data_IF_947535358013
#
_entry.id   IF_947535358013
#
_cell.length_a   1.000
_cell.length_b   1.000
_cell.length_c   1.000
_cell.angle_alpha   90.00
_cell.angle_beta   90.00
_cell.angle_gamma   90.00
#
_symmetry.space_group_name_H-M   'P 1'
#
loop_
_entity.id
_entity.type
_entity.pdbx_description
1 polymer ?
#
# COMPACT_ATOMS: atom_id res chain seq x y z
N UNK A 1 -35.62 7.11 4.73
CA UNK A 1 -34.43 6.89 5.20
C UNK A 1 -33.21 6.33 3.58
N UNK A 2 -32.33 7.21 3.55
CA UNK A 2 -31.18 6.68 2.60
C UNK A 2 -30.42 6.35 3.65
N UNK A 3 -29.95 4.93 3.56
CA UNK A 3 -28.70 4.13 3.77
C UNK A 3 -27.87 3.67 2.58
N UNK A 4 -27.13 4.50 2.68
CA UNK A 4 -25.95 4.41 1.48
C UNK A 4 -24.80 5.51 1.93
N UNK A 5 -24.39 5.71 2.67
CA UNK A 5 -23.68 7.23 2.99
C UNK A 5 -22.03 6.86 3.75
N UNK A 6 -21.42 6.04 3.98
CA UNK A 6 -20.42 5.58 4.19
C UNK A 6 -20.08 3.76 4.25
N UNK A 7 -20.29 3.01 3.29
CA UNK A 7 -19.35 1.91 3.29
C UNK A 7 -18.07 2.12 2.69
N UNK A 8 -16.80 2.54 3.16
CA UNK A 8 -15.77 2.86 2.47
C UNK A 8 -15.12 1.68 1.49
N UNK A 9 -15.03 2.47 0.34
CA UNK A 9 -14.17 1.92 -0.85
C UNK A 9 -13.91 0.94 -0.45
N UNK A 10 -14.01 -0.65 -1.32
CA UNK A 10 -13.02 -1.96 -0.36
C UNK A 10 -11.57 -1.55 -0.99
N UNK A 11 -10.92 -0.86 -1.86
CA UNK A 11 -9.74 -0.51 -1.60
C UNK A 11 -9.09 0.84 -0.09
N UNK A 12 -10.04 1.18 0.10
CA UNK A 12 -9.81 2.05 1.43
C UNK A 12 -9.88 1.70 2.72
N UNK A 13 -11.32 0.71 2.67
CA UNK A 13 -11.10 -0.11 3.68
C UNK A 13 -9.96 -0.94 3.98
N UNK A 14 -9.43 -1.62 3.16
CA UNK A 14 -8.08 -2.66 2.84
C UNK A 14 -7.21 -1.55 3.73
N UNK A 15 -6.64 -0.37 3.22
CA UNK A 15 -5.41 -0.09 3.52
C UNK A 15 -5.40 0.24 4.88
N UNK A 16 -6.61 1.16 5.04
CA UNK A 16 -6.85 1.71 6.85
C UNK A 16 -7.05 0.07 7.22
N UNK A 17 -7.39 -0.79 7.38
CA UNK A 17 -7.40 -2.16 8.19
C UNK A 17 -6.27 -2.87 8.37
N UNK A 18 -5.35 -2.63 7.34
CA UNK A 18 -3.64 -2.81 7.41
C UNK A 18 -2.51 -1.58 7.85
N UNK A 19 -3.32 -0.93 7.84
CA UNK A 19 -2.75 0.62 8.06
C UNK A 19 -0.98 0.48 8.85
N UNK A 20 -0.73 -0.50 10.01
CA UNK A 20 0.38 -0.90 10.78
C UNK A 20 1.40 -1.73 9.83
N UNK A 21 0.57 -3.03 9.25
CA UNK A 21 1.60 -3.61 8.39
C UNK A 21 1.97 -3.28 7.18
N UNK A 22 1.15 -2.13 6.60
CA UNK A 22 1.73 -1.19 5.22
C UNK A 22 2.53 -0.34 5.90
N UNK A 23 2.66 0.29 6.70
CA UNK A 23 3.75 1.07 7.10
C UNK A 23 4.94 0.44 7.53
N UNK A 24 4.56 -0.47 8.23
CA UNK A 24 5.83 -1.29 8.80
C UNK A 24 6.99 -1.98 6.99
N UNK A 25 5.62 -2.45 6.36
CA UNK A 25 6.40 -2.87 5.01
C UNK A 25 7.04 -1.85 4.63
N UNK A 26 6.60 -0.80 4.23
CA UNK A 26 6.79 0.59 3.46
C UNK A 26 8.23 0.81 4.18
N UNK A 27 8.41 0.88 5.52
CA UNK A 27 9.63 1.24 6.15
C UNK A 27 10.80 0.50 6.01
N UNK A 28 10.62 -0.95 5.51
CA UNK A 28 11.70 -1.97 5.31
C UNK A 28 11.87 -1.79 3.98
N UNK A 29 11.22 -1.67 3.38
CA UNK A 29 11.73 -1.76 2.05
C UNK A 29 12.24 -0.64 1.45
N UNK A 30 11.22 0.85 1.43
CA UNK A 30 11.62 2.19 1.41
C UNK A 30 12.19 3.19 2.25
N UNK A 31 12.30 2.91 3.31
CA UNK A 31 13.21 3.45 4.28
C UNK A 31 11.90 4.59 5.04
N UNK A 32 12.59 5.69 5.53
CA UNK A 32 11.55 6.37 6.64
C UNK A 32 11.12 7.44 5.28
N UNK A 33 11.46 7.59 4.09
CA UNK A 33 10.39 8.16 2.65
C UNK A 33 9.36 7.40 2.29
N UNK A 34 9.95 6.12 2.45
CA UNK A 34 8.38 5.69 1.76
C UNK A 34 7.59 5.28 3.01
N UNK A 35 7.83 5.07 4.32
CA UNK A 35 6.91 5.24 5.45
C UNK A 35 6.00 6.59 5.43
N UNK A 36 6.87 7.86 5.31
CA UNK A 36 5.94 9.07 5.55
C UNK A 36 4.95 9.11 4.63
N UNK A 37 5.39 8.36 3.53
CA UNK A 37 4.04 8.98 2.11
C UNK A 37 3.11 8.24 2.40
N UNK A 38 3.03 6.46 2.79
CA UNK A 38 2.60 5.39 3.23
C UNK A 38 1.53 5.77 4.26
N UNK A 39 2.03 6.33 5.69
CA UNK A 39 1.01 7.58 6.07
C UNK A 39 0.39 8.63 5.74
N UNK A 40 1.34 9.14 5.29
CA UNK A 40 -0.17 10.61 4.28
C UNK A 40 -1.05 9.68 4.05
N UNK A 41 -0.72 9.01 2.66
CA UNK A 41 -1.94 7.83 2.28
C UNK A 41 -2.88 7.11 2.99
N UNK A 42 -2.16 6.54 4.19
CA UNK A 42 -3.74 6.00 5.23
C UNK A 42 -4.16 7.19 5.49
N UNK A 43 -3.69 8.37 6.16
CA UNK A 43 -4.30 10.00 6.42
C UNK A 43 -5.53 9.87 5.59
N UNK A 44 -5.44 10.34 4.64
CA UNK A 44 -6.24 10.45 3.59
C UNK A 44 -6.73 9.68 3.21
N UNK A 45 -6.93 8.13 3.39
CA UNK A 45 -8.03 7.37 2.35
C UNK A 45 -8.48 7.37 4.23
N UNK A 46 -8.63 7.51 5.04
CA UNK A 46 -9.20 7.29 6.72
C UNK A 46 -9.86 8.28 7.09
N UNK A 47 -10.39 9.63 5.76
CA UNK A 47 -10.85 10.69 5.58
C UNK A 47 -12.42 9.85 4.99
N UNK A 48 -12.24 8.95 4.12
CA UNK A 48 -13.19 8.06 3.21
C UNK A 48 -13.54 9.09 1.80
N UNK A 49 -12.60 9.78 1.78
CA UNK A 49 -12.78 10.44 0.60
C UNK A 49 -12.74 9.73 -0.79
N UNK A 50 -13.36 10.01 -1.86
CA UNK A 50 -13.29 9.69 -3.21
C UNK A 50 -12.08 9.22 -3.84
N UNK A 51 -11.89 8.03 -4.40
CA UNK A 51 -10.59 7.94 -4.75
C UNK A 51 -10.36 9.06 -5.81
N UNK A 52 -9.49 10.04 -5.41
CA UNK A 52 -9.05 10.70 -6.73
C UNK A 52 -8.08 10.18 -7.33
N UNK A 53 -7.66 11.08 -8.52
CA UNK A 53 -6.38 10.73 -9.44
C UNK A 53 -5.05 10.52 -8.54
N UNK A 54 -4.76 11.62 -7.57
CA UNK A 54 -3.51 11.62 -6.90
C UNK A 54 -3.64 10.54 -5.80
N UNK A 55 -4.81 9.70 -5.27
CA UNK A 55 -4.84 8.82 -4.39
C UNK A 55 -4.90 7.84 -5.01
N UNK A 56 -5.24 7.47 -6.48
CA UNK A 56 -4.91 6.06 -7.21
C UNK A 56 -2.98 6.44 -7.59
N UNK A 57 -2.74 7.11 -8.22
CA UNK A 57 -1.10 7.64 -8.12
C UNK A 57 -0.54 7.06 -6.65
N UNK A 58 -0.72 7.43 -5.69
CA UNK A 58 0.12 7.17 -4.50
C UNK A 58 -0.17 5.19 -4.31
N UNK A 59 -1.81 4.54 -4.55
CA UNK A 59 -1.87 3.47 -4.46
C UNK A 59 -1.13 2.32 -5.14
N UNK A 60 -0.59 3.01 -6.66
CA UNK A 60 0.20 2.52 -7.75
C UNK A 60 1.15 2.62 -7.11
N UNK A 61 1.88 3.87 -6.16
CA UNK A 61 3.37 3.90 -5.66
C UNK A 61 3.44 2.56 -4.64
N UNK A 62 2.36 2.61 -3.73
CA UNK A 62 2.17 1.59 -2.90
C UNK A 62 2.64 -0.11 -3.32
N UNK A 63 2.12 -0.30 -4.44
CA UNK A 63 2.01 -1.38 -5.50
C UNK A 63 3.08 -1.32 -5.89
N UNK A 64 4.03 -0.69 -6.73
CA UNK A 64 5.19 -0.56 -6.95
C UNK A 64 6.32 -0.69 -5.98
N UNK A 65 6.09 -0.41 -4.58
CA UNK A 65 7.01 -0.41 -3.74
C UNK A 65 6.62 -1.99 -3.09
N UNK A 66 5.66 -2.36 -2.85
CA UNK A 66 5.35 -3.76 -2.21
C UNK A 66 6.12 -4.91 -3.44
N UNK A 67 5.50 -4.68 -4.27
CA UNK A 67 6.14 -5.54 -5.67
C UNK A 67 6.98 -5.79 -6.02
N UNK A 68 8.53 -4.74 -5.20
CA UNK A 68 10.01 -4.83 -5.30
C UNK A 68 10.07 -3.92 -7.06
N UNK A 69 9.02 -3.31 -7.78
CA UNK A 69 9.23 -3.09 -8.82
C UNK A 69 11.01 -2.61 -8.93
N UNK A 70 11.31 -1.52 -8.21
CA UNK A 70 12.56 -0.99 -8.42
C UNK A 70 14.28 -1.42 -7.62
N UNK A 71 13.24 -2.47 -7.16
CA UNK A 71 15.00 -3.05 -6.75
C UNK A 71 16.12 -3.82 -7.30
N UNK A 72 15.70 -3.58 -8.58
CA UNK A 72 17.26 -3.80 -9.56
C UNK A 72 17.92 -2.28 -10.06
N UNK A 73 17.54 -1.23 -9.56
CA UNK A 73 18.05 0.39 -9.58
C UNK A 73 18.77 0.25 -8.63
N UNK A 74 20.26 -0.15 -8.78
CA UNK A 74 21.12 0.07 -7.82
C UNK A 74 21.60 1.50 -6.89
N UNK A 75 20.92 2.54 -7.74
CA UNK A 75 21.09 3.56 -7.35
C UNK A 75 20.14 4.32 -6.83
N UNK A 76 19.09 2.93 -6.20
CA UNK A 76 17.51 3.47 -4.97
C UNK A 76 18.02 3.22 -3.73
N UNK A 77 17.11 3.73 -2.72
CA UNK A 77 17.12 3.22 -1.66
C UNK A 77 16.79 1.55 -1.62
N UNK A 78 15.38 1.37 -1.88
CA UNK A 78 14.75 -0.17 -2.34
C UNK A 78 15.67 -0.98 -2.73
N UNK A 79 16.85 -0.80 -3.97
CA UNK A 79 17.55 -1.93 -3.98
C UNK A 79 18.82 -2.52 -2.67
N UNK A 80 19.06 -1.24 -2.09
CA UNK A 80 20.24 -1.30 -0.73
C UNK A 80 19.04 -2.03 0.45
N UNK A 81 17.90 -1.91 0.48
CA UNK A 81 16.85 -2.07 1.49
C UNK A 81 16.43 -3.74 1.50
N UNK A 82 16.48 -4.09 0.11
CA UNK A 82 15.57 -5.33 -0.76
C UNK A 82 17.20 -6.46 -0.10
N UNK A 83 18.04 -6.10 -0.52
CA UNK A 83 19.74 -6.36 -0.52
C UNK A 83 19.83 -7.47 1.54
N UNK A 84 19.39 -6.43 2.17
CA UNK A 84 19.29 -7.17 3.55
C UNK A 84 18.06 -7.49 4.66
N UNK A 85 17.17 -7.62 3.48
CA UNK A 85 16.22 -8.49 3.42
C UNK A 85 16.50 -10.30 3.53
N UNK A 86 16.20 -10.89 4.33
CA UNK A 86 15.97 -12.69 4.10
C UNK A 86 15.09 -13.56 3.48
N UNK A 87 15.49 -13.94 2.40
CA UNK A 87 13.69 -14.96 2.08
C UNK A 87 12.99 -15.29 2.33
N UNK A 88 13.78 -15.95 3.98
CA UNK A 88 12.83 -16.63 5.14
C UNK A 88 12.47 -15.72 6.17
N UNK A 89 12.49 -14.54 5.94
CA UNK A 89 11.80 -13.83 7.37
C UNK A 89 10.52 -13.38 6.88
N UNK A 90 9.77 -13.82 8.04
CA UNK A 90 8.40 -13.40 8.39
C UNK A 90 7.45 -12.30 7.64
N UNK A 91 8.33 -11.42 7.55
CA UNK A 91 8.01 -10.25 6.77
C UNK A 91 8.33 -10.00 5.07
N UNK A 92 8.65 -11.45 4.72
CA UNK A 92 7.99 -11.35 3.20
C UNK A 92 7.00 -11.99 2.51
N UNK A 93 6.56 -12.85 3.35
CA UNK A 93 4.99 -13.26 3.68
C UNK A 93 3.90 -12.36 4.01
N UNK A 94 4.01 -11.37 5.11
CA UNK A 94 3.13 -10.80 4.79
C UNK A 94 3.05 -9.53 4.75
N UNK A 95 4.33 -9.43 3.52
CA UNK A 95 4.77 -8.43 2.30
C UNK A 95 3.60 -8.76 1.07
N UNK A 96 3.41 -10.11 1.03
CA UNK A 96 2.98 -10.64 -0.47
C UNK A 96 1.43 -10.50 0.10
N UNK A 97 0.93 -10.96 1.28
CA UNK A 97 -0.11 -10.75 1.62
C UNK A 97 -0.92 -9.35 1.53
N UNK A 98 -0.15 -8.17 1.75
CA UNK A 98 -0.49 -6.93 1.61
C UNK A 98 -0.55 -6.74 0.25
N UNK A 99 0.36 -6.85 -0.48
CA UNK A 99 0.19 -6.84 -2.20
C UNK A 99 -0.87 -7.46 -2.79
N UNK A 100 -1.20 -8.49 -2.71
CA UNK A 100 -2.45 -9.34 -2.79
C UNK A 100 -3.81 -8.79 -2.52
N UNK A 101 -3.76 -8.52 -1.64
CA UNK A 101 -5.21 -8.11 -0.61
C UNK A 101 -5.23 -6.64 -1.39
N UNK A 102 -4.45 -5.85 -1.56
CA UNK A 102 -4.16 -4.39 -1.78
C UNK A 102 -4.71 -4.49 -3.32
N UNK A 103 -4.45 -5.72 -3.99
CA UNK A 103 -4.55 -5.66 -5.68
C UNK A 103 -6.33 -5.78 -5.71
N UNK A 104 -6.70 -7.08 -4.83
CA UNK A 104 -8.38 -7.58 -5.03
C UNK A 104 -8.72 -6.37 -4.61
N UNK A 105 -8.30 -5.45 -3.25
CA UNK A 105 -9.33 -4.42 -2.91
C UNK A 105 -9.62 -3.62 -4.62
N UNK A 106 -8.63 -3.33 -4.95
CA UNK A 106 -8.99 -2.35 -6.03
C UNK A 106 -9.37 -3.04 -7.26
N UNK A 107 -9.41 -3.94 -7.60
CA UNK A 107 -10.19 -5.17 -8.35
C UNK A 107 -11.79 -5.17 -8.26
N UNK A 108 -12.22 -5.34 -6.92
CA UNK A 108 -13.41 -5.19 -6.60
C UNK A 108 -14.00 -3.96 -6.40
N UNK A 109 -13.35 -2.53 -5.98
CA UNK A 109 -13.83 -1.27 -6.42
C UNK A 109 -13.79 -0.95 -8.32
N UNK A 110 -13.46 -1.99 -8.64
CA UNK A 110 -13.57 -1.11 -10.89
C UNK A 110 -14.71 -2.21 -11.04
N UNK A 111 -14.86 -3.00 -10.21
CA UNK A 111 -16.16 -3.98 -10.74
C UNK A 111 -17.49 -3.09 -10.34
N UNK A 112 -17.08 -2.29 -9.35
CA UNK A 112 -18.25 -1.63 -8.18
C UNK A 112 -18.56 0.11 -9.30
N UNK A 113 -17.75 0.30 -10.12
CA UNK A 113 -17.99 1.47 -11.00
C UNK A 113 -18.32 1.47 -12.13
#
# INVERSE_FOLDING_TARGET
MPKDIFSPSPCAGFIVGNCAALASAAHLLGGPVALQRVQRLIDDLSLAPPLTRRLNRELDALDDLLALRHVHDLDRVEAARFSRIEPFDPAVEEICELLDGSRDARAAQAATG
#
